data_IF_664168671483
#
_entry.id   IF_664168671483
#
_cell.length_a   1.000
_cell.length_b   1.000
_cell.length_c   1.000
_cell.angle_alpha   90.00
_cell.angle_beta   90.00
_cell.angle_gamma   90.00
#
_symmetry.space_group_name_H-M   'P 1'
#
loop_
_entity.id
_entity.type
_entity.pdbx_description
1 polymer ?
#
# COMPACT_ATOMS: atom_id res chain seq x y z
N UNK A 1 -10.20 -4.09 22.04
CA UNK A 1 -10.01 -2.94 22.61
C UNK A 1 -10.75 -1.50 22.49
N UNK A 2 -11.21 -0.88 23.08
CA UNK A 2 -11.89 0.01 23.20
C UNK A 2 -11.59 1.45 22.19
N UNK A 3 -12.42 1.38 21.39
CA UNK A 3 -12.48 2.58 19.96
C UNK A 3 -12.58 4.06 20.68
N UNK A 4 -11.53 4.62 20.71
CA UNK A 4 -11.20 5.68 21.58
C UNK A 4 -12.27 6.76 20.09
N UNK A 5 -13.04 7.55 20.33
CA UNK A 5 -13.37 8.81 19.83
C UNK A 5 -12.46 9.93 19.60
N UNK A 6 -12.05 10.18 18.57
CA UNK A 6 -11.05 11.26 18.02
C UNK A 6 -11.79 12.05 17.43
N UNK A 7 -11.93 13.40 18.05
CA UNK A 7 -12.62 14.65 16.98
C UNK A 7 -11.54 15.13 15.92
N UNK A 8 -11.55 15.37 14.61
CA UNK A 8 -10.99 15.80 13.67
C UNK A 8 -11.36 16.93 12.74
N UNK A 9 -10.68 18.45 12.60
CA UNK A 9 -11.04 19.20 11.90
C UNK A 9 -11.00 18.45 10.20
N UNK A 10 -11.74 18.96 9.53
CA UNK A 10 -12.07 18.78 8.03
C UNK A 10 -12.00 19.65 7.74
N UNK A 11 -11.19 20.37 6.43
CA UNK A 11 -10.83 21.18 5.46
C UNK A 11 -12.59 21.26 4.55
N UNK A 12 -13.37 21.99 4.09
CA UNK A 12 -14.63 22.04 3.20
C UNK A 12 -14.53 20.64 2.39
N UNK A 13 -13.08 21.06 1.40
CA UNK A 13 -13.56 19.96 0.47
C UNK A 13 -13.49 18.36 0.95
N UNK A 14 -12.84 18.45 2.56
CA UNK A 14 -13.03 16.87 2.01
C UNK A 14 -14.24 16.78 3.30
N UNK A 15 -14.99 17.54 3.74
CA UNK A 15 -16.19 17.58 4.21
C UNK A 15 -17.42 17.37 3.05
N UNK A 16 -17.03 18.02 2.08
CA UNK A 16 -18.20 17.70 1.08
C UNK A 16 -18.09 16.57 0.18
N UNK A 17 -16.57 15.90 0.29
CA UNK A 17 -16.34 14.47 -0.43
C UNK A 17 -16.91 13.54 0.68
N UNK A 18 -16.93 13.57 1.93
CA UNK A 18 -17.46 12.59 2.59
C UNK A 18 -18.62 12.19 3.14
N UNK A 19 -19.32 13.87 2.74
CA UNK A 19 -21.04 14.04 2.40
C UNK A 19 -21.54 13.04 1.36
N UNK A 20 -20.92 13.47 0.19
CA UNK A 20 -21.12 12.76 -0.96
C UNK A 20 -21.13 11.20 -1.06
N UNK A 21 -19.84 10.86 -0.48
CA UNK A 21 -19.83 9.47 -0.05
C UNK A 21 -20.55 8.78 0.78
N UNK A 22 -21.31 9.53 1.71
CA UNK A 22 -22.36 8.98 2.40
C UNK A 22 -23.73 8.70 2.02
N UNK A 23 -24.23 10.15 1.13
CA UNK A 23 -25.21 10.45 0.27
C UNK A 23 -25.69 9.50 -0.69
N UNK A 24 -24.59 9.32 -0.78
CA UNK A 24 -25.04 7.98 -2.52
C UNK A 24 -24.86 6.31 -1.96
N UNK A 25 -24.85 6.33 -0.25
CA UNK A 25 -25.06 4.86 0.06
C UNK A 25 -23.43 4.01 0.04
N UNK A 26 -22.78 4.73 -0.11
CA UNK A 26 -20.91 3.86 -0.23
C UNK A 26 -20.80 3.43 0.79
N UNK A 27 -21.10 4.11 2.53
CA UNK A 27 -20.45 4.33 3.41
C UNK A 27 -21.66 4.79 4.34
N UNK A 28 -21.61 4.15 5.48
CA UNK A 28 -22.84 4.13 6.69
C UNK A 28 -22.82 5.98 7.19
N UNK A 29 -21.43 6.16 7.23
CA UNK A 29 -20.87 7.78 8.26
C UNK A 29 -20.01 8.07 7.44
N UNK A 30 -19.80 9.35 7.74
CA UNK A 30 -18.21 10.03 7.64
C UNK A 30 -17.43 9.32 8.57
N UNK A 31 -17.41 8.70 10.10
CA UNK A 31 -16.36 8.16 10.51
C UNK A 31 -15.96 6.77 9.66
N UNK A 32 -16.69 6.22 9.33
CA UNK A 32 -16.42 5.44 8.04
C UNK A 32 -16.00 5.71 6.94
N UNK A 33 -16.04 6.89 6.04
CA UNK A 33 -15.12 7.03 4.89
C UNK A 33 -13.55 7.38 5.55
N UNK A 34 -13.46 8.23 6.53
CA UNK A 34 -12.22 8.38 7.35
C UNK A 34 -11.40 7.25 7.44
N UNK A 35 -12.54 6.49 8.11
CA UNK A 35 -11.10 5.07 8.33
C UNK A 35 -10.79 3.70 7.58
N UNK A 36 -12.10 3.96 6.57
CA UNK A 36 -11.23 3.39 4.90
C UNK A 36 -10.40 4.44 4.21
N UNK A 37 -10.14 5.79 4.26
CA UNK A 37 -9.10 6.57 3.93
C UNK A 37 -7.87 5.89 4.77
N UNK A 38 -8.28 5.96 5.97
CA UNK A 38 -6.79 5.73 7.04
C UNK A 38 -6.26 4.28 6.68
N UNK A 39 -7.23 3.20 6.42
CA UNK A 39 -6.72 1.95 5.83
C UNK A 39 -5.75 1.66 4.45
N UNK A 40 -6.46 2.51 3.35
CA UNK A 40 -5.34 2.67 2.18
C UNK A 40 -4.36 3.61 2.92
N UNK A 41 -4.08 4.14 3.30
CA UNK A 41 -2.76 5.30 4.07
C UNK A 41 -1.89 3.98 4.16
N UNK A 42 -2.83 3.26 5.64
CA UNK A 42 -1.10 2.43 5.95
C UNK A 42 -1.14 1.34 4.86
N UNK A 43 -2.01 0.79 4.06
CA UNK A 43 -1.58 0.15 2.98
C UNK A 43 -0.37 0.27 2.28
N UNK A 44 -0.84 1.45 2.16
CA UNK A 44 0.49 2.29 0.55
C UNK A 44 1.54 2.54 1.50
N UNK A 45 1.58 2.91 2.81
CA UNK A 45 2.74 2.85 3.77
C UNK A 45 3.63 1.84 3.69
N UNK A 46 2.82 0.36 4.14
CA UNK A 46 3.32 -1.19 4.35
C UNK A 46 3.86 -1.46 2.89
N UNK A 47 3.72 -1.32 1.99
CA UNK A 47 3.80 -1.32 0.59
C UNK A 47 5.39 -0.77 0.20
N UNK A 48 5.08 0.66 0.73
CA UNK A 48 6.51 1.71 0.31
C UNK A 48 7.47 1.23 1.42
N UNK A 49 7.21 0.49 2.44
CA UNK A 49 8.48 0.53 3.37
C UNK A 49 8.57 -1.21 2.92
N UNK A 50 8.31 -2.10 2.65
CA UNK A 50 8.64 -3.21 1.46
C UNK A 50 9.28 -3.05 0.95
N UNK A 51 8.93 -2.38 -0.44
CA UNK A 51 9.91 -2.04 -0.95
C UNK A 51 11.30 -1.30 -0.95
N UNK A 52 11.00 -0.47 0.04
CA UNK A 52 12.42 0.03 0.24
C UNK A 52 13.15 -0.90 1.27
N UNK A 53 12.81 -1.62 1.77
CA UNK A 53 13.40 -3.33 2.68
C UNK A 53 13.95 -4.29 1.54
N UNK A 54 13.20 -4.33 0.20
CA UNK A 54 14.06 -5.20 -0.45
C UNK A 54 15.00 -4.38 -1.60
N UNK A 55 14.81 -3.46 -1.93
CA UNK A 55 16.20 -2.63 -2.15
C UNK A 55 17.15 -2.89 -1.46
N UNK A 56 17.04 -2.30 -0.12
CA UNK A 56 17.82 -2.51 0.54
C UNK A 56 18.84 -3.59 0.77
N UNK A 57 17.94 -4.44 0.96
CA UNK A 57 18.87 -5.92 1.10
C UNK A 57 18.98 -6.41 -0.76
N UNK A 58 18.79 -6.04 -1.51
CA UNK A 58 19.61 -5.72 -2.96
C UNK A 58 20.80 -5.10 -2.84
N UNK A 59 20.93 -3.78 -2.56
CA UNK A 59 22.28 -3.35 -2.72
C UNK A 59 22.85 -4.05 -1.68
N UNK A 60 22.60 -4.70 -0.36
CA UNK A 60 23.71 -5.01 0.69
C UNK A 60 24.05 -6.69 0.03
N UNK A 61 23.08 -6.98 -0.85
CA UNK A 61 23.55 -8.76 -1.71
C UNK A 61 24.97 -8.33 -2.56
N UNK A 62 25.43 -7.11 -2.88
CA UNK A 62 26.61 -7.25 -3.06
C UNK A 62 26.52 -6.73 -4.56
N UNK A 63 28.18 -6.83 -5.18
CA UNK A 63 27.43 -6.08 -7.09
C UNK A 63 26.93 -7.08 -7.27
N UNK A 64 26.43 -6.01 -8.59
CA UNK A 64 25.58 -6.96 -9.68
C UNK A 64 26.67 -7.87 -10.48
N UNK A 65 26.29 -8.88 -10.79
CA UNK A 65 27.42 -9.86 -11.68
C UNK A 65 26.62 -10.12 -13.24
N UNK A 66 27.34 -10.12 -14.17
CA UNK A 66 27.02 -10.53 -15.48
C UNK A 66 26.19 -11.66 -15.35
N UNK A 67 24.50 -12.08 -15.65
CA UNK A 67 23.84 -12.83 -15.84
C UNK A 67 23.55 -13.09 -17.26
N UNK A 68 23.51 -14.59 -17.72
CA UNK A 68 23.11 -15.18 -18.64
C UNK A 68 22.18 -16.33 -18.20
N UNK A 69 20.93 -15.48 -18.69
CA UNK A 69 19.73 -16.14 -18.87
C UNK A 69 19.56 -17.52 -19.47
N UNK A 70 19.83 -17.50 -20.42
CA UNK A 70 20.12 -18.81 -21.77
C UNK A 70 20.65 -20.14 -20.60
N UNK A 71 21.63 -20.13 -20.43
CA UNK A 71 22.26 -20.87 -19.37
C UNK A 71 21.47 -21.49 -18.12
N UNK A 72 20.72 -20.26 -17.05
CA UNK A 72 19.96 -20.34 -16.09
C UNK A 72 18.87 -20.91 -16.48
N UNK A 73 17.99 -20.76 -18.09
CA UNK A 73 16.77 -21.68 -18.44
C UNK A 73 17.29 -22.78 -18.77
N UNK A 74 18.26 -23.27 -19.40
CA UNK A 74 18.59 -24.51 -20.08
C UNK A 74 19.16 -25.51 -18.65
N UNK A 75 19.99 -24.93 -17.58
CA UNK A 75 19.79 -25.59 -16.16
C UNK A 75 19.03 -25.90 -15.40
N UNK A 76 17.69 -24.72 -15.22
CA UNK A 76 16.43 -25.13 -14.58
C UNK A 76 15.29 -25.73 -15.30
N UNK A 77 15.42 -25.86 -16.62
CA UNK A 77 14.43 -25.97 -17.52
C UNK A 77 15.16 -27.20 -18.74
N UNK A 78 15.77 -28.44 -18.20
CA UNK A 78 16.37 -28.98 -19.51
C UNK A 78 15.80 -29.27 -20.65
N UNK A 79 14.80 -29.63 -20.91
CA UNK A 79 13.68 -30.02 -21.31
C UNK A 79 12.71 -29.05 -22.44
N UNK A 80 12.92 -28.59 -22.54
CA UNK A 80 12.21 -27.15 -23.04
C UNK A 80 13.04 -26.40 -24.30
#
# INVERSE_FOLDING_TARGET
MVAKNTSVALGEHFTAFAHERVESGRYGSTSEVIRAGLRLLEHEERKLEALRETIREGDESGPATPFDMQAWIDERYPES
#
